data_IF_992650737630
#
_entry.id   IF_992650737630
#
_cell.length_a   1.000
_cell.length_b   1.000
_cell.length_c   1.000
_cell.angle_alpha   90.00
_cell.angle_beta   90.00
_cell.angle_gamma   90.00
#
_symmetry.space_group_name_H-M   'P 1'
#
loop_
_entity.id
_entity.type
_entity.pdbx_description
1 polymer ?
#
# COMPACT_ATOMS: atom_id res chain seq x y z
N UNK A 1 -9.43 -27.35 38.29
CA UNK A 1 -10.04 -27.49 36.85
C UNK A 1 -8.32 -26.87 36.26
N UNK A 2 -8.40 -27.31 35.40
CA UNK A 2 -7.72 -27.84 34.08
C UNK A 2 -8.31 -27.30 32.71
N UNK A 3 -7.85 -26.51 32.12
CA UNK A 3 -8.50 -26.37 30.69
C UNK A 3 -7.66 -27.10 29.71
N UNK A 4 -8.67 -28.02 29.07
CA UNK A 4 -8.09 -28.74 28.04
C UNK A 4 -7.73 -27.79 26.81
N UNK A 5 -6.15 -28.24 26.30
CA UNK A 5 -6.03 -27.41 25.18
C UNK A 5 -6.68 -28.65 23.70
N UNK A 6 -7.39 -28.59 22.78
CA UNK A 6 -7.75 -29.15 21.89
C UNK A 6 -6.25 -29.08 20.54
N UNK A 7 -6.21 -30.04 20.67
CA UNK A 7 -5.31 -30.65 20.26
C UNK A 7 -5.97 -31.02 18.45
N UNK A 8 -6.01 -30.38 17.59
CA UNK A 8 -6.41 -30.85 16.48
C UNK A 8 -5.41 -31.74 15.81
N UNK A 9 -5.30 -33.02 15.57
CA UNK A 9 -4.54 -33.62 14.80
C UNK A 9 -5.12 -34.51 13.63
N UNK A 10 -4.46 -33.71 12.21
CA UNK A 10 -4.34 -34.52 11.26
C UNK A 10 -3.67 -35.55 10.72
N UNK A 11 -4.13 -37.03 10.36
CA UNK A 11 -3.62 -37.95 9.79
C UNK A 11 -2.92 -37.64 9.20
N UNK A 12 -1.15 -37.49 9.05
CA UNK A 12 -0.15 -38.63 7.93
C UNK A 12 -0.27 -39.43 7.91
N UNK A 13 -0.54 -40.11 6.90
CA UNK A 13 -0.20 -41.53 6.66
C UNK A 13 1.36 -41.70 5.98
N UNK A 14 2.44 -42.02 7.08
CA UNK A 14 3.45 -42.33 6.42
C UNK A 14 3.49 -43.53 5.29
N UNK A 15 4.05 -43.42 3.97
CA UNK A 15 4.44 -44.25 3.17
C UNK A 15 6.16 -43.91 2.89
N UNK A 16 6.69 -44.79 3.53
CA UNK A 16 8.23 -44.92 3.40
C UNK A 16 8.68 -44.98 2.27
N UNK A 17 9.30 -44.37 0.80
CA UNK A 17 9.83 -45.23 0.10
C UNK A 17 11.21 -44.16 -0.19
N UNK A 18 12.85 -44.75 0.21
CA UNK A 18 13.90 -44.65 0.34
C UNK A 18 14.30 -44.41 -1.17
N UNK A 19 14.92 -43.13 -1.26
CA UNK A 19 15.64 -42.74 -2.62
C UNK A 19 17.09 -42.03 -2.11
N UNK A 20 17.85 -42.99 -2.66
CA UNK A 20 19.47 -42.96 -2.76
C UNK A 20 19.70 -41.47 -2.96
N UNK A 21 20.73 -41.31 -1.82
CA UNK A 21 21.56 -39.85 -2.19
C UNK A 21 22.42 -39.94 -2.93
N UNK A 22 21.60 -38.83 -4.23
CA UNK A 22 23.00 -38.69 -4.81
C UNK A 22 23.21 -36.80 -4.30
N UNK A 23 24.05 -36.55 -3.90
CA UNK A 23 24.91 -35.21 -3.58
C UNK A 23 24.84 -34.61 -4.97
N UNK A 24 23.94 -33.73 -5.94
CA UNK A 24 24.76 -32.93 -6.52
C UNK A 24 24.34 -31.70 -5.76
N UNK A 25 25.06 -30.47 -5.30
CA UNK A 25 25.26 -29.61 -4.19
C UNK A 25 24.82 -28.19 -5.80
N UNK A 26 23.37 -28.20 -5.63
CA UNK A 26 23.00 -26.54 -6.70
C UNK A 26 23.51 -25.56 -5.63
N UNK A 27 24.48 -24.93 -6.57
CA UNK A 27 24.70 -23.61 -6.38
C UNK A 27 23.36 -22.45 -5.73
N UNK A 28 23.60 -22.27 -4.82
CA UNK A 28 22.81 -21.14 -4.04
C UNK A 28 23.19 -19.89 -4.96
N UNK A 29 22.42 -19.23 -5.64
CA UNK A 29 22.80 -18.05 -6.22
C UNK A 29 21.92 -17.41 -5.09
N UNK A 30 22.98 -15.81 -5.10
CA UNK A 30 22.85 -15.32 -3.96
C UNK A 30 21.27 -14.50 -3.27
N UNK A 31 20.63 -14.68 -2.52
CA UNK A 31 19.40 -14.26 -1.94
C UNK A 31 18.85 -13.12 -2.67
N UNK A 32 19.90 -12.31 -2.55
CA UNK A 32 20.04 -10.28 -3.05
C UNK A 32 20.09 -10.49 -4.79
N UNK A 33 20.45 -11.35 -4.94
CA UNK A 33 20.43 -11.46 -6.79
C UNK A 33 19.25 -12.44 -7.14
N UNK A 34 18.61 -12.71 -6.37
CA UNK A 34 17.49 -13.22 -6.82
C UNK A 34 16.04 -12.15 -6.47
N UNK A 35 16.30 -11.41 -5.23
CA UNK A 35 15.60 -10.01 -5.23
C UNK A 35 14.97 -9.60 -6.20
N UNK A 36 16.57 -8.88 -6.66
CA UNK A 36 16.55 -8.09 -8.03
C UNK A 36 16.32 -8.51 -8.96
N UNK A 37 16.06 -9.49 -9.53
CA UNK A 37 16.01 -10.36 -10.21
C UNK A 37 14.50 -10.47 -10.42
N UNK A 38 13.88 -10.70 -9.33
CA UNK A 38 12.35 -10.52 -9.11
C UNK A 38 11.91 -9.16 -9.16
N UNK A 39 12.30 -8.33 -8.79
CA UNK A 39 11.75 -7.13 -8.66
C UNK A 39 12.11 -6.47 -10.65
N UNK A 40 13.04 -6.59 -10.93
CA UNK A 40 13.17 -6.20 -12.84
C UNK A 40 12.37 -7.39 -13.06
N UNK A 41 11.15 -8.30 -12.89
CA UNK A 41 10.30 -9.12 -13.66
C UNK A 41 9.18 -8.51 -13.36
N UNK A 42 8.94 -8.33 -12.16
CA UNK A 42 7.36 -7.74 -11.73
C UNK A 42 7.72 -5.96 -12.51
N UNK A 43 8.50 -5.08 -12.68
CA UNK A 43 8.82 -4.05 -13.58
C UNK A 43 8.51 -4.56 -15.01
N UNK A 44 8.41 -5.69 -15.34
CA UNK A 44 8.32 -5.82 -16.82
C UNK A 44 7.22 -6.40 -16.68
N UNK A 45 6.63 -6.98 -15.76
CA UNK A 45 4.84 -7.71 -15.97
C UNK A 45 3.87 -6.29 -15.84
N UNK A 46 4.56 -5.51 -14.71
CA UNK A 46 3.38 -3.88 -14.95
C UNK A 46 3.38 -3.45 -16.09
N UNK A 47 4.64 -2.95 -16.73
CA UNK A 47 4.72 -2.40 -17.98
C UNK A 47 4.03 -3.15 -19.13
N UNK A 48 3.85 -4.31 -19.19
CA UNK A 48 3.03 -4.99 -19.98
C UNK A 48 1.40 -5.05 -19.77
N UNK A 49 1.00 -5.25 -18.78
CA UNK A 49 -0.03 -4.93 -17.78
C UNK A 49 -0.68 -3.71 -18.65
N UNK A 50 -0.23 -2.46 -18.13
CA UNK A 50 -0.59 -1.11 -18.71
C UNK A 50 -0.37 -1.03 -20.55
N UNK A 51 0.53 -2.10 -20.98
CA UNK A 51 -0.30 -2.05 -22.50
C UNK A 51 -1.13 -2.49 -23.00
N UNK A 52 -1.89 -3.28 -21.88
CA UNK A 52 -3.01 -4.53 -22.37
C UNK A 52 -2.36 -5.49 -22.71
N UNK A 53 -1.11 -5.96 -22.55
CA UNK A 53 -0.64 -7.43 -22.98
C UNK A 53 -0.45 -7.95 -21.74
N UNK A 54 -2.10 -8.70 -21.17
CA UNK A 54 -1.90 -9.41 -20.16
C UNK A 54 -1.33 -10.82 -20.01
N UNK A 55 -1.35 -11.51 -21.31
CA UNK A 55 -0.73 -12.77 -21.40
C UNK A 55 1.18 -12.87 -21.16
N UNK A 56 1.52 -11.61 -21.40
CA UNK A 56 2.94 -11.19 -21.26
C UNK A 56 2.85 -11.23 -20.04
N UNK A 57 2.16 -10.36 -19.63
CA UNK A 57 2.35 -10.02 -18.26
C UNK A 57 2.25 -10.94 -17.42
N UNK A 58 1.32 -11.31 -17.36
CA UNK A 58 0.83 -12.77 -16.21
C UNK A 58 2.31 -13.98 -16.59
N UNK A 59 2.86 -13.77 -17.50
CA UNK A 59 4.12 -15.20 -17.91
C UNK A 59 5.06 -14.55 -16.56
N UNK A 60 5.31 -13.02 -16.77
CA UNK A 60 6.56 -12.10 -16.43
C UNK A 60 6.15 -12.48 -14.55
N UNK A 61 5.38 -12.53 -14.22
CA UNK A 61 4.71 -12.88 -13.02
C UNK A 61 4.95 -14.32 -12.51
N UNK A 62 4.64 -15.42 -13.44
CA UNK A 62 5.44 -16.62 -13.58
C UNK A 62 6.59 -16.85 -13.20
N UNK A 63 7.44 -16.41 -13.89
CA UNK A 63 8.49 -16.18 -13.78
C UNK A 63 9.17 -15.87 -12.78
N UNK A 64 8.96 -14.41 -11.89
CA UNK A 64 8.76 -13.99 -10.89
C UNK A 64 8.79 -14.37 -9.57
N UNK A 65 7.40 -15.42 -9.57
CA UNK A 65 7.49 -16.42 -8.52
C UNK A 65 7.73 -17.40 -8.44
N UNK A 66 8.52 -17.86 -9.42
CA UNK A 66 9.42 -19.77 -9.72
C UNK A 66 10.80 -19.03 -8.94
N UNK A 67 11.36 -18.14 -8.66
CA UNK A 67 12.92 -17.50 -8.18
C UNK A 67 12.74 -17.79 -6.39
N UNK A 68 11.36 -18.75 -5.93
CA UNK A 68 11.79 -19.01 -4.44
C UNK A 68 11.91 -17.78 -3.69
N UNK A 69 11.76 -16.25 -4.24
CA UNK A 69 11.40 -15.44 -3.72
C UNK A 69 10.30 -15.36 -2.87
N UNK A 70 9.63 -15.37 -1.72
CA UNK A 70 8.04 -14.79 -1.12
C UNK A 70 7.74 -14.20 -1.76
N UNK A 71 6.40 -14.01 -2.46
CA UNK A 71 6.10 -13.11 -3.22
C UNK A 71 5.38 -12.01 -2.57
N UNK A 72 5.49 -10.43 -3.20
CA UNK A 72 4.76 -9.48 -2.13
C UNK A 72 3.34 -9.56 -2.66
N UNK A 73 2.35 -9.14 -1.05
CA UNK A 73 1.05 -9.49 -1.51
C UNK A 73 0.17 -9.01 -2.55
N UNK A 74 0.64 -7.72 -2.94
CA UNK A 74 -0.04 -7.31 -4.40
C UNK A 74 0.56 -7.59 -5.77
N UNK A 75 1.72 -8.24 -5.40
CA UNK A 75 2.37 -8.85 -6.48
C UNK A 75 1.35 -10.06 -7.06
N UNK A 76 0.88 -10.67 -5.77
CA UNK A 76 -0.38 -12.14 -6.17
C UNK A 76 -1.55 -11.80 -6.70
N UNK A 77 -1.96 -10.60 -6.30
CA UNK A 77 -3.23 -9.92 -6.73
C UNK A 77 -3.06 -9.74 -8.11
N UNK A 78 -2.44 -8.66 -8.43
CA UNK A 78 -2.10 -8.25 -9.85
C UNK A 78 -1.66 -9.09 -10.67
N UNK A 79 -0.95 -10.20 -10.64
CA UNK A 79 -0.77 -11.58 -11.31
C UNK A 79 -1.91 -12.07 -11.19
N UNK A 80 -3.09 -12.24 -10.04
CA UNK A 80 -4.35 -12.64 -10.85
C UNK A 80 -4.92 -11.99 -11.90
N UNK A 81 -4.89 -10.43 -11.40
CA UNK A 81 -5.44 -10.06 -12.41
C UNK A 81 -5.20 -9.94 -14.10
N UNK A 82 -4.29 -9.99 -14.29
CA UNK A 82 -3.59 -10.18 -15.41
C UNK A 82 -3.93 -11.62 -15.95
N UNK A 83 -3.80 -12.64 -15.45
CA UNK A 83 -3.84 -13.76 -15.39
C UNK A 83 -5.97 -14.20 -15.99
N UNK A 84 -6.47 -13.48 -14.86
CA UNK A 84 -7.96 -13.21 -14.97
C UNK A 84 -8.14 -12.71 -16.76
N UNK A 85 -7.63 -11.87 -17.06
CA UNK A 85 -7.62 -10.69 -18.06
C UNK A 85 -6.87 -11.57 -19.70
N UNK A 86 -6.21 -12.57 -19.33
CA UNK A 86 -5.63 -13.14 -20.17
C UNK A 86 -6.99 -14.34 -20.62
N UNK A 87 -7.39 -14.55 -19.99
CA UNK A 87 -8.38 -15.85 -19.84
C UNK A 87 -8.18 -17.28 -19.30
N UNK A 88 -7.08 -16.72 -18.80
CA UNK A 88 -6.19 -18.08 -17.52
C UNK A 88 -6.77 -18.23 -16.31
N UNK A 89 -8.25 -18.67 -16.45
CA UNK A 89 -8.85 -18.77 -15.32
C UNK A 89 -8.15 -19.53 -13.85
N UNK A 90 -7.49 -20.66 -14.20
CA UNK A 90 -6.92 -21.62 -13.21
C UNK A 90 -5.42 -20.87 -12.90
N UNK A 91 -4.81 -20.23 -13.21
CA UNK A 91 -3.82 -19.42 -12.97
C UNK A 91 -4.09 -18.38 -11.82
N UNK A 92 -5.39 -17.85 -12.51
CA UNK A 92 -5.88 -16.53 -11.52
C UNK A 92 -6.51 -17.17 -9.85
N UNK A 93 -7.42 -17.97 -9.83
CA UNK A 93 -7.27 -18.89 -8.78
C UNK A 93 -6.56 -19.36 -7.76
N UNK A 94 -5.36 -19.65 -8.77
CA UNK A 94 -4.05 -20.44 -7.98
C UNK A 94 -3.54 -18.89 -7.30
N UNK A 95 -3.40 -17.91 -7.51
CA UNK A 95 -2.98 -16.13 -7.15
C UNK A 95 -3.74 -15.99 -6.02
N UNK A 96 -5.15 -16.07 -6.23
CA UNK A 96 -5.53 -15.25 -5.48
C UNK A 96 -6.03 -16.52 -3.92
N UNK A 97 -5.56 -17.83 -3.88
CA UNK A 97 -6.05 -18.29 -2.74
C UNK A 97 -4.58 -18.10 -2.18
N UNK A 98 -3.39 -18.16 -3.74
CA UNK A 98 -1.93 -18.13 -2.87
C UNK A 98 -1.96 -17.02 -1.86
N UNK A 99 -2.15 -15.81 -2.75
CA UNK A 99 -2.48 -14.46 -1.59
C UNK A 99 -2.86 -14.92 0.26
N UNK A 100 -4.35 -15.15 -0.30
CA UNK A 100 -5.07 -15.56 0.95
C UNK A 100 -4.21 -16.64 2.35
N UNK A 101 -3.56 -17.63 1.49
CA UNK A 101 -2.47 -18.34 2.26
C UNK A 101 -1.08 -18.27 2.88
N UNK A 102 -0.54 -17.16 2.04
CA UNK A 102 0.10 -16.51 2.40
C UNK A 102 0.54 -15.09 3.27
N UNK A 103 -0.78 -14.78 3.26
CA UNK A 103 -1.38 -13.30 4.12
C UNK A 103 -2.44 -13.29 4.76
N UNK A 104 -2.98 -14.11 5.84
CA UNK A 104 -3.93 -14.49 6.22
C UNK A 104 -4.75 -13.19 7.37
N UNK A 105 -3.64 -11.91 6.78
CA UNK A 105 -4.63 -10.80 7.03
C UNK A 105 -4.63 -9.82 6.24
N UNK A 106 -5.18 -10.33 5.21
CA UNK A 106 -5.77 -9.50 3.35
C UNK A 106 -6.97 -10.15 3.21
N UNK A 107 -7.78 -8.93 3.21
CA UNK A 107 -9.11 -9.34 2.37
C UNK A 107 -9.54 -8.19 1.81
N UNK A 108 -10.56 -8.42 1.18
CA UNK A 108 -10.67 -7.16 0.02
C UNK A 108 -12.21 -6.97 0.25
N UNK A 109 -12.62 -5.33 0.74
CA UNK A 109 -14.03 -5.27 0.40
C UNK A 109 -14.99 -4.97 -0.63
N UNK A 110 -13.85 -4.96 -1.89
CA UNK A 110 -14.39 -4.57 -3.13
C UNK A 110 -14.09 -5.40 -4.44
N UNK A 111 -13.76 -6.77 -4.08
CA UNK A 111 -13.35 -8.21 -4.80
C UNK A 111 -14.43 -8.27 -5.56
N UNK A 112 -15.41 -7.59 -5.55
CA UNK A 112 -16.67 -7.86 -6.42
C UNK A 112 -16.54 -6.88 -7.71
N UNK A 113 -16.15 -5.39 -7.33
CA UNK A 113 -16.17 -4.42 -8.03
C UNK A 113 -14.97 -4.28 -8.88
N UNK A 114 -13.85 -5.43 -9.35
CA UNK A 114 -12.50 -5.71 -9.69
C UNK A 114 -13.21 -5.96 -11.12
N UNK A 115 -12.54 -4.88 -11.78
CA UNK A 115 -13.11 -5.45 -13.49
C UNK A 115 -12.28 -6.13 -13.89
N UNK A 116 -10.90 -6.15 -13.84
CA UNK A 116 -10.19 -7.16 -13.92
C UNK A 116 -10.60 -8.65 -13.77
N UNK A 117 -11.33 -9.13 -12.75
CA UNK A 117 -11.32 -10.20 -12.20
C UNK A 117 -13.11 -10.05 -12.41
N UNK A 118 -13.51 -9.98 -13.26
CA UNK A 118 -15.17 -10.09 -13.82
C UNK A 118 -15.49 -11.62 -14.65
N UNK A 119 -14.63 -12.32 -15.05
CA UNK A 119 -14.41 -13.11 -16.10
C UNK A 119 -14.19 -14.10 -15.11
N UNK A 120 -13.99 -14.14 -13.86
CA UNK A 120 -13.88 -15.14 -12.43
C UNK A 120 -15.06 -15.57 -12.03
N UNK A 121 -16.20 -14.39 -12.26
CA UNK A 121 -17.60 -14.42 -11.41
C UNK A 121 -18.62 -15.40 -11.73
N UNK A 122 -18.29 -16.20 -12.64
CA UNK A 122 -19.25 -17.10 -13.15
C UNK A 122 -18.65 -18.79 -12.50
N UNK A 123 -17.05 -18.46 -12.16
CA UNK A 123 -17.16 -19.76 -11.78
C UNK A 123 -17.39 -20.30 -10.11
N UNK A 124 -17.67 -21.51 -9.60
CA UNK A 124 -17.80 -21.90 -8.45
C UNK A 124 -16.57 -21.60 -7.23
N UNK A 125 -15.73 -21.62 -8.23
CA UNK A 125 -14.13 -21.31 -7.42
C UNK A 125 -14.63 -19.91 -6.49
N UNK A 126 -14.87 -19.11 -7.30
CA UNK A 126 -15.30 -17.49 -7.20
C UNK A 126 -16.06 -17.52 -5.55
N UNK A 127 -17.55 -18.29 -5.54
CA UNK A 127 -18.03 -18.27 -4.15
C UNK A 127 -16.93 -18.46 -2.90
N UNK A 128 -16.03 -19.80 -3.33
CA UNK A 128 -15.46 -20.06 -2.56
C UNK A 128 -14.48 -19.49 -2.15
N UNK A 129 -13.99 -18.62 -2.91
CA UNK A 129 -13.14 -17.47 -2.66
C UNK A 129 -13.59 -16.07 -1.89
N UNK A 130 -14.78 -16.19 -2.20
CA UNK A 130 -15.34 -14.78 -1.62
C UNK A 130 -15.74 -15.15 -0.03
N UNK A 131 -16.24 -16.38 0.15
CA UNK A 131 -16.84 -16.74 1.59
C UNK A 131 -15.45 -16.88 2.15
N UNK A 132 -14.46 -17.41 1.42
CA UNK A 132 -13.22 -17.43 2.73
C UNK A 132 -12.95 -16.41 2.55
N UNK A 133 -12.98 -14.89 1.73
CA UNK A 133 -12.48 -13.44 2.29
C UNK A 133 -13.61 -13.04 3.42
N UNK A 134 -14.77 -13.57 3.10
CA UNK A 134 -15.98 -12.65 4.48
C UNK A 134 -15.43 -13.23 5.30
N UNK A 135 -15.36 -15.13 5.47
CA UNK A 135 -15.35 -15.60 6.70
C UNK A 135 -13.73 -14.64 7.09
N UNK A 136 -12.61 -14.41 6.60
CA UNK A 136 -11.33 -13.93 6.80
C UNK A 136 -11.57 -12.22 7.97
N UNK A 137 -12.41 -11.89 7.11
CA UNK A 137 -12.46 -10.11 7.53
C UNK A 137 -13.59 -10.11 8.70
N UNK A 138 -14.16 -11.36 8.93
CA UNK A 138 -15.36 -11.39 10.18
C UNK A 138 -13.85 -11.71 11.58
N UNK A 139 -13.56 -12.67 11.06
CA UNK A 139 -12.35 -13.32 12.36
C UNK A 139 -11.49 -12.31 12.21
N UNK A 140 -10.88 -10.98 11.28
CA UNK A 140 -9.52 -9.97 11.57
C UNK A 140 -10.49 -8.92 12.38
N UNK A 141 -11.98 -8.47 11.96
CA UNK A 141 -12.79 -7.31 12.27
C UNK A 141 -13.43 -7.79 14.10
N UNK A 142 -13.48 -9.27 14.41
CA UNK A 142 -14.54 -9.19 15.35
C UNK A 142 -14.22 -8.50 16.66
N UNK A 143 -12.97 -7.48 17.04
CA UNK A 143 -12.54 -6.84 17.93
C UNK A 143 -12.61 -5.25 17.12
N UNK A 144 -13.00 -5.05 16.57
CA UNK A 144 -12.95 -3.75 15.94
C UNK A 144 -13.81 -2.66 16.83
N UNK A 145 -13.45 -1.18 16.71
CA UNK A 145 -14.68 -0.61 16.54
C UNK A 145 -15.14 -0.28 15.58
N UNK A 146 -16.24 -0.74 15.63
CA UNK A 146 -16.92 -0.51 13.83
C UNK A 146 -17.08 1.03 13.27
N UNK A 147 -17.95 1.68 14.61
CA UNK A 147 -18.46 2.81 14.44
C UNK A 147 -17.04 3.73 14.42
N UNK A 148 -16.26 4.03 15.15
CA UNK A 148 -14.77 4.55 14.86
C UNK A 148 -13.80 4.30 13.41
N UNK A 149 -13.79 3.04 13.02
CA UNK A 149 -13.66 2.37 11.68
C UNK A 149 -14.16 2.83 10.53
N UNK A 150 -15.81 3.01 10.86
CA UNK A 150 -16.32 3.56 9.70
C UNK A 150 -16.30 4.92 9.67
N UNK A 151 -16.41 5.88 10.89
CA UNK A 151 -15.61 7.18 10.79
C UNK A 151 -14.99 7.67 10.04
N UNK A 152 -13.61 6.47 10.04
CA UNK A 152 -12.16 6.89 9.96
C UNK A 152 -12.40 6.86 8.18
N UNK A 153 -13.28 5.72 7.71
CA UNK A 153 -13.89 5.20 6.11
C UNK A 153 -13.90 6.52 5.53
N UNK A 154 -14.64 7.57 6.28
CA UNK A 154 -15.71 8.15 5.86
C UNK A 154 -15.08 9.84 5.64
N UNK A 155 -13.61 9.96 6.80
CA UNK A 155 -13.01 11.16 6.79
C UNK A 155 -11.95 10.52 5.13
N UNK A 156 -11.14 9.45 5.26
CA UNK A 156 -10.77 9.13 4.01
C UNK A 156 -10.88 9.03 2.92
N UNK A 157 -12.55 8.74 3.31
CA UNK A 157 -13.51 9.15 1.45
C UNK A 157 -13.82 10.77 0.97
N UNK A 158 -13.76 11.51 1.89
CA UNK A 158 -14.16 12.50 1.84
C UNK A 158 -13.16 13.48 1.71
N UNK A 159 -11.75 13.19 2.26
CA UNK A 159 -10.30 13.80 1.93
C UNK A 159 -9.96 13.63 0.39
N UNK A 160 -10.28 12.32 -0.07
CA UNK A 160 -9.29 11.96 -1.34
C UNK A 160 -10.29 12.25 -2.56
N UNK A 161 -11.83 12.22 -2.64
CA UNK A 161 -12.52 12.37 -3.71
C UNK A 161 -12.76 13.50 -4.26
N UNK A 162 -12.83 14.57 -3.74
CA UNK A 162 -12.34 16.02 -3.69
C UNK A 162 -10.74 16.03 -4.30
N UNK A 163 -9.94 15.62 -4.10
CA UNK A 163 -8.04 15.62 -4.35
C UNK A 163 -8.57 15.21 -5.52
N UNK A 164 -8.82 13.89 -5.54
CA UNK A 164 -9.18 13.02 -7.33
C UNK A 164 -10.03 14.23 -8.35
N UNK A 165 -10.89 14.63 -7.76
CA UNK A 165 -11.67 15.28 -9.01
C UNK A 165 -11.09 16.85 -9.11
N UNK A 166 -10.39 17.22 -8.06
CA UNK A 166 -9.16 18.47 -8.12
C UNK A 166 -8.02 17.82 -9.01
N UNK A 167 -7.50 16.86 -9.51
CA UNK A 167 -6.16 16.52 -9.73
C UNK A 167 -6.90 15.90 -11.83
N UNK A 168 -7.74 15.34 -11.95
CA UNK A 168 -8.32 15.05 -12.83
C UNK A 168 -9.23 16.46 -13.38
N UNK A 169 -9.54 17.46 -13.29
CA UNK A 169 -9.82 19.05 -13.69
C UNK A 169 -8.73 19.45 -13.88
N UNK A 170 -7.31 19.58 -12.93
CA UNK A 170 -6.34 19.62 -13.71
C UNK A 170 -5.84 19.00 -15.08
N UNK A 171 -5.62 17.99 -15.50
CA UNK A 171 -5.24 17.15 -16.25
C UNK A 171 -5.87 17.59 -17.68
N UNK A 172 -6.96 17.19 -17.35
CA UNK A 172 -8.81 16.91 -18.51
C UNK A 172 -8.89 18.54 -19.05
N UNK A 173 -9.20 19.83 -18.75
CA UNK A 173 -9.58 20.88 -18.81
C UNK A 173 -8.54 21.95 -18.20
N UNK A 174 -7.53 21.83 -17.63
CA UNK A 174 -6.47 22.79 -17.43
C UNK A 174 -6.89 24.11 -17.79
N UNK A 175 -7.35 24.82 -18.70
CA UNK A 175 -7.80 25.92 -19.67
C UNK A 175 -9.24 26.74 -18.59
N UNK A 176 -9.72 25.65 -17.96
CA UNK A 176 -10.98 26.29 -17.13
C UNK A 176 -10.87 26.36 -15.74
N UNK A 177 -10.14 27.67 -15.77
CA UNK A 177 -9.87 27.90 -14.37
C UNK A 177 -11.21 27.75 -13.15
N UNK A 178 -12.30 28.05 -13.78
CA UNK A 178 -13.52 28.38 -12.80
C UNK A 178 -13.70 26.61 -12.21
N UNK A 179 -13.57 25.67 -13.16
CA UNK A 179 -13.51 24.60 -12.62
C UNK A 179 -12.88 24.05 -11.39
N UNK A 180 -11.77 24.61 -11.53
CA UNK A 180 -10.58 24.19 -11.06
C UNK A 180 -10.42 25.15 -9.72
N UNK A 181 -11.12 26.26 -9.86
CA UNK A 181 -11.45 26.93 -8.81
C UNK A 181 -12.47 26.27 -7.64
N UNK A 182 -13.59 26.17 -8.15
CA UNK A 182 -14.49 25.11 -8.10
C UNK A 182 -14.24 24.14 -7.28
N UNK A 183 -13.41 23.22 -7.48
CA UNK A 183 -12.66 22.05 -6.97
C UNK A 183 -11.86 22.16 -5.72
N UNK A 184 -11.26 23.34 -5.70
CA UNK A 184 -10.24 23.68 -4.86
C UNK A 184 -11.26 23.99 -3.40
N UNK A 185 -12.03 24.75 -4.08
CA UNK A 185 -13.08 25.70 -2.53
C UNK A 185 -13.73 24.02 -1.83
N UNK A 186 -14.06 23.61 -2.97
CA UNK A 186 -14.71 22.10 -2.29
C UNK A 186 -13.47 20.93 -1.36
N UNK A 187 -12.62 21.12 -2.16
CA UNK A 187 -11.81 20.54 -1.50
C UNK A 187 -11.38 20.84 -0.06
N UNK A 188 -11.04 22.00 0.21
CA UNK A 188 -10.56 23.37 1.10
C UNK A 188 -12.01 23.27 2.22
N UNK A 189 -13.18 23.12 1.60
CA UNK A 189 -14.14 22.75 2.73
C UNK A 189 -14.38 21.79 3.67
N UNK A 190 -13.94 20.94 2.86
CA UNK A 190 -13.81 19.15 3.36
C UNK A 190 -12.58 19.13 4.12
N UNK A 191 -11.42 19.45 3.71
CA UNK A 191 -10.63 19.76 4.51
C UNK A 191 -10.85 20.04 5.91
N UNK A 192 -11.53 21.35 6.08
CA UNK A 192 -12.01 21.98 7.32
C UNK A 192 -12.81 21.52 8.27
N UNK A 193 -13.69 20.46 7.59
CA UNK A 193 -14.33 19.18 8.27
C UNK A 193 -13.91 18.13 9.02
N UNK A 194 -13.25 17.49 7.94
CA UNK A 194 -12.45 16.52 8.30
C UNK A 194 -11.44 16.84 9.42
N UNK A 195 -10.35 17.68 9.26
CA UNK A 195 -9.81 18.57 10.23
C UNK A 195 -10.70 18.59 11.79
N UNK A 196 -11.87 18.59 11.91
CA UNK A 196 -12.34 19.35 13.52
C UNK A 196 -12.63 17.91 14.08
N UNK A 197 -13.21 16.54 12.95
CA UNK A 197 -13.63 15.28 13.42
C UNK A 197 -12.17 14.55 13.45
N UNK A 198 -10.92 14.98 13.25
CA UNK A 198 -9.49 14.01 13.16
C UNK A 198 -9.23 15.12 14.69
N UNK A 199 -8.98 15.61 14.73
CA UNK A 199 -8.46 16.68 16.00
C UNK A 199 -9.31 15.89 17.51
N UNK A 200 -10.68 15.66 17.01
CA UNK A 200 -11.88 14.64 18.35
C UNK A 200 -11.45 13.73 18.48
N UNK A 201 -10.55 12.89 17.17
CA UNK A 201 -10.39 11.56 17.52
C UNK A 201 -9.20 11.72 18.00
N UNK A 202 -8.36 12.35 17.72
CA UNK A 202 -7.08 12.19 18.60
C UNK A 202 -6.97 13.00 19.78
N UNK A 203 -7.72 13.88 20.44
CA UNK A 203 -8.16 14.31 21.20
C UNK A 203 -8.58 13.33 22.21
N UNK A 204 -9.60 12.37 21.66
CA UNK A 204 -10.33 11.26 22.75
C UNK A 204 -9.46 10.13 22.58
N UNK A 205 -8.94 9.68 21.76
CA UNK A 205 -8.22 8.11 21.58
C UNK A 205 -6.48 8.10 21.38
N UNK A 206 -6.09 9.44 21.34
CA UNK A 206 -4.59 9.20 20.83
C UNK A 206 -4.72 8.93 19.69
N UNK A 207 -3.73 7.80 19.21
CA UNK A 207 -3.45 7.22 17.66
C UNK A 207 -4.54 5.99 17.67
N UNK A 208 -5.77 5.82 17.24
CA UNK A 208 -6.46 4.56 17.03
C UNK A 208 -5.71 3.27 16.56
N UNK A 209 -5.17 1.95 16.85
CA UNK A 209 -4.28 1.24 16.62
C UNK A 209 -5.29 0.29 15.53
N UNK A 210 -4.41 -0.01 14.77
CA UNK A 210 -4.91 -1.07 13.79
C UNK A 210 -5.40 -1.99 14.23
N UNK A 211 -5.12 -2.89 15.25
CA UNK A 211 -5.86 -3.61 16.15
C UNK A 211 -7.65 -3.40 17.03
N UNK A 212 -7.65 -1.87 16.76
CA UNK A 212 -9.23 -1.42 16.82
C UNK A 212 -9.99 -1.17 15.64
N UNK A 213 -9.28 -0.56 14.50
CA UNK A 213 -9.74 0.26 13.03
C UNK A 213 -8.88 0.03 12.09
N UNK A 214 -8.20 -1.27 12.23
CA UNK A 214 -7.47 -1.69 10.83
C UNK A 214 -6.39 -0.52 10.29
N UNK A 215 -6.34 -0.67 9.11
CA UNK A 215 -6.00 0.41 8.36
C UNK A 215 -6.18 1.49 8.28
N UNK A 216 -7.54 1.84 8.97
CA UNK A 216 -8.61 2.70 8.81
C UNK A 216 -7.58 3.38 9.47
N UNK A 217 -7.03 3.82 10.56
CA UNK A 217 -5.78 4.84 11.39
C UNK A 217 -5.52 6.11 10.13
N UNK A 218 -5.16 5.39 9.00
CA UNK A 218 -4.14 6.24 8.25
C UNK A 218 -5.00 7.30 7.76
N UNK A 219 -6.06 7.43 7.64
CA UNK A 219 -7.07 8.41 7.41
C UNK A 219 -6.35 9.85 8.43
N UNK A 220 -6.13 9.00 9.27
CA UNK A 220 -5.92 10.65 10.36
C UNK A 220 -4.33 11.52 9.49
N UNK A 221 -3.33 10.57 9.33
CA UNK A 221 -2.14 11.07 8.43
C UNK A 221 -2.35 12.00 7.45
N UNK A 222 -3.36 11.42 6.29
CA UNK A 222 -4.00 11.74 5.34
C UNK A 222 -4.56 13.76 5.57
N UNK A 223 -5.29 13.74 6.83
CA UNK A 223 -5.92 14.81 6.96
C UNK A 223 -4.94 15.68 7.30
N UNK A 224 -3.94 15.53 8.40
CA UNK A 224 -3.34 16.25 9.32
C UNK A 224 -2.11 16.82 8.36
N UNK A 225 -1.83 15.98 7.40
CA UNK A 225 -0.51 16.40 6.71
C UNK A 225 -1.04 17.74 5.72
N UNK A 226 -2.69 18.32 5.66
CA UNK A 226 -3.23 19.04 5.09
C UNK A 226 -3.73 19.96 6.15
N UNK A 227 -3.56 20.10 7.38
CA UNK A 227 -3.57 21.28 8.60
C UNK A 227 -2.41 22.73 8.30
N UNK A 228 -2.75 23.22 9.29
CA UNK A 228 -1.97 24.35 9.54
C UNK A 228 -0.95 23.68 10.48
N UNK A 229 0.65 24.72 10.16
CA UNK A 229 1.99 24.27 10.57
C UNK A 229 2.12 23.77 12.06
N UNK A 230 1.04 24.65 13.06
CA UNK A 230 0.80 24.37 14.67
C UNK A 230 0.45 22.61 14.69
N UNK A 231 -0.45 22.82 14.13
CA UNK A 231 -1.33 21.37 14.61
C UNK A 231 -0.36 19.95 13.89
N UNK A 232 0.54 20.22 13.01
CA UNK A 232 1.14 19.08 12.14
C UNK A 232 2.49 19.13 13.43
N UNK A 233 2.93 19.93 13.85
CA UNK A 233 3.84 20.17 15.14
C UNK A 233 3.09 19.59 16.01
N UNK A 234 1.98 19.81 16.68
CA UNK A 234 1.68 19.39 17.82
C UNK A 234 1.17 17.72 17.81
N UNK A 235 1.07 17.04 16.65
CA UNK A 235 0.57 15.80 16.80
C UNK A 235 1.77 14.73 16.13
N UNK A 236 2.97 15.38 15.35
CA UNK A 236 4.01 15.07 15.14
C UNK A 236 4.77 13.90 16.10
N UNK A 237 4.90 13.97 17.20
CA UNK A 237 5.27 13.29 17.99
C UNK A 237 4.48 11.91 17.96
N UNK A 238 2.99 12.21 18.23
CA UNK A 238 2.01 10.72 17.90
C UNK A 238 2.30 9.98 17.10
N UNK A 239 2.36 10.54 15.45
CA UNK A 239 3.28 9.91 14.51
C UNK A 239 4.36 8.89 14.36
N UNK A 240 5.85 9.79 15.57
CA UNK A 240 6.30 9.02 15.57
C UNK A 240 6.61 7.42 16.50
N UNK A 241 6.03 8.03 17.67
CA UNK A 241 5.45 6.79 18.27
C UNK A 241 4.44 5.46 17.48
N UNK A 242 3.78 6.44 16.22
CA UNK A 242 2.32 5.12 15.53
C UNK A 242 3.40 4.01 15.42
N UNK A 243 4.60 5.03 14.54
CA UNK A 243 5.87 4.70 13.27
C UNK A 243 6.94 3.45 13.86
N UNK A 244 6.91 3.82 15.60
CA UNK A 244 7.73 3.08 16.15
C UNK A 244 7.17 2.31 16.54
N UNK A 245 5.98 2.00 16.83
CA UNK A 245 5.45 0.51 17.11
C UNK A 245 4.80 -0.25 15.76
N UNK A 246 5.55 0.26 14.51
CA UNK A 246 5.00 -0.28 13.01
C UNK A 246 3.35 -0.09 12.87
N UNK A 247 2.69 0.80 13.29
CA UNK A 247 1.41 1.21 12.93
C UNK A 247 1.02 2.35 11.76
N UNK A 248 2.30 2.86 11.39
CA UNK A 248 2.34 3.82 10.77
C UNK A 248 3.75 3.63 9.96
N UNK A 249 3.21 3.71 8.09
CA UNK A 249 5.26 3.94 7.82
C UNK A 249 6.00 4.91 7.99
N UNK A 250 7.35 4.56 8.50
CA UNK A 250 8.28 5.47 9.02
C UNK A 250 8.49 6.41 7.42
N UNK A 251 8.14 6.35 6.39
CA UNK A 251 8.03 7.41 5.57
C UNK A 251 7.41 8.17 5.47
N UNK A 252 6.01 8.27 5.97
CA UNK A 252 5.35 9.28 6.09
C UNK A 252 5.26 9.93 7.18
N UNK A 253 6.55 9.74 8.15
CA UNK A 253 7.08 10.64 9.14
C UNK A 253 7.99 11.84 8.92
N UNK A 254 8.80 10.87 7.72
CA UNK A 254 9.66 11.38 7.06
C UNK A 254 9.18 12.92 6.15
N UNK A 255 8.11 12.33 5.78
CA UNK A 255 7.31 13.33 4.61
C UNK A 255 6.81 14.78 5.89
N UNK A 256 6.31 14.18 7.24
CA UNK A 256 6.06 15.31 7.79
C UNK A 256 6.84 16.18 7.99
N UNK A 257 8.36 15.28 8.97
CA UNK A 257 9.21 16.14 9.22
C UNK A 257 10.05 17.14 8.18
N UNK A 258 9.71 17.11 6.92
CA UNK A 258 10.20 17.40 6.01
C UNK A 258 9.78 18.50 5.53
N UNK A 259 8.37 18.38 5.85
CA UNK A 259 6.83 19.30 5.43
C UNK A 259 7.04 20.55 6.33
N UNK A 260 7.42 20.50 7.65
CA UNK A 260 7.57 21.15 8.92
C UNK A 260 8.81 22.20 8.11
N UNK A 261 9.79 21.62 8.27
CA UNK A 261 11.29 22.09 7.69
C UNK A 261 10.56 23.17 6.47
N UNK A 262 10.28 22.81 5.52
CA UNK A 262 10.16 23.86 4.32
C UNK A 262 8.99 24.87 4.74
N UNK A 263 8.36 24.64 5.23
CA UNK A 263 7.26 25.62 5.96
C UNK A 263 7.62 26.54 6.85
N UNK A 264 8.88 26.24 7.43
CA UNK A 264 9.72 26.90 8.91
C UNK A 264 11.10 27.39 7.88
N UNK A 265 10.70 27.50 6.29
CA UNK A 265 12.37 27.78 5.33
C UNK A 265 13.32 27.26 5.90
N UNK A 266 13.37 25.93 6.33
CA UNK A 266 14.48 24.97 6.91
C UNK A 266 15.05 24.28 5.91
N UNK A 267 15.94 23.72 5.80
CA UNK A 267 16.60 22.39 4.71
C UNK A 267 15.51 21.16 5.74
N UNK A 268 15.40 20.56 4.33
CA UNK A 268 14.92 19.49 4.67
C UNK A 268 15.73 18.05 5.03
N UNK A 269 15.38 17.11 5.80
CA UNK A 269 16.55 16.00 6.15
C UNK A 269 16.29 14.68 4.59
N UNK A 270 15.05 14.62 4.23
CA UNK A 270 15.36 13.42 3.35
C UNK A 270 14.84 13.79 2.45
N UNK A 271 14.55 15.16 1.64
CA UNK A 271 14.16 15.19 0.43
C UNK A 271 13.03 14.52 -0.34
N UNK A 272 11.92 15.06 0.36
CA UNK A 272 10.60 14.51 0.18
C UNK A 272 9.64 15.60 0.11
N UNK A 273 9.71 16.62 0.29
CA UNK A 273 9.28 17.72 -0.13
C UNK A 273 9.76 18.43 -1.62
N UNK A 274 8.87 18.63 -2.55
CA UNK A 274 9.93 18.94 -3.91
C UNK A 274 9.01 20.54 -4.20
N UNK A 275 9.80 21.17 -4.82
CA UNK A 275 9.63 22.29 -5.85
C UNK A 275 9.78 22.39 -6.98
N UNK A 276 9.39 23.18 -7.87
CA UNK A 276 9.49 23.56 -9.07
C UNK A 276 10.43 24.00 -9.75
N UNK A 277 12.04 23.71 -10.70
CA UNK A 277 12.65 24.67 -10.83
C UNK A 277 12.18 25.70 -12.24
N UNK A 278 13.20 26.20 -12.65
CA UNK A 278 12.70 27.43 -13.51
C UNK A 278 12.34 26.29 -15.12
N UNK A 279 13.08 25.28 -14.93
CA UNK A 279 12.43 24.42 -16.17
C UNK A 279 11.17 23.62 -16.11
N UNK A 280 10.85 23.77 -14.95
CA UNK A 280 9.35 23.06 -14.71
C UNK A 280 9.42 22.02 -14.37
N UNK A 281 10.57 21.27 -14.17
CA UNK A 281 11.12 20.01 -13.04
C UNK A 281 11.02 19.83 -11.64
N UNK A 282 10.49 18.29 -10.78
CA UNK A 282 10.37 18.81 -9.45
C UNK A 282 11.87 18.26 -9.49
N UNK A 283 12.24 19.47 -8.27
CA UNK A 283 13.22 18.75 -7.45
C UNK A 283 13.41 19.12 -6.33
N UNK A 284 13.98 18.50 -5.22
CA UNK A 284 14.16 18.28 -3.51
C UNK A 284 14.21 20.22 -3.34
N UNK A 285 13.17 20.32 -2.37
CA UNK A 285 13.21 21.93 -1.71
C UNK A 285 15.40 21.48 -1.00
N UNK A 286 15.58 22.34 -0.51
CA UNK A 286 16.75 22.56 0.43
C UNK A 286 17.37 21.44 1.36
N UNK A 287 18.45 20.82 1.18
CA UNK A 287 18.45 19.29 2.12
C UNK A 287 19.41 20.20 2.93
N UNK A 288 19.43 19.44 4.03
CA UNK A 288 19.95 19.58 5.48
C UNK A 288 21.88 18.99 5.09
N UNK A 289 21.87 17.75 4.20
CA UNK A 289 23.30 17.25 3.76
C UNK A 289 22.58 16.25 2.89
N UNK A 290 23.14 16.89 1.30
CA UNK A 290 23.03 15.45 0.15
C UNK A 290 23.84 14.61 -0.25
N UNK A 291 24.87 14.45 0.74
CA UNK A 291 25.94 13.20 0.99
C UNK A 291 25.23 12.42 2.07
N UNK A 292 24.48 12.71 2.51
CA UNK A 292 23.77 11.74 3.82
C UNK A 292 22.58 11.69 3.40
N UNK A 293 21.65 12.03 2.45
CA UNK A 293 19.96 11.81 2.25
C UNK A 293 19.84 10.56 2.02
N UNK A 294 20.30 9.91 1.29
CA UNK A 294 20.13 8.52 0.98
C UNK A 294 20.35 7.51 2.13
N UNK A 295 20.91 7.48 3.26
CA UNK A 295 21.17 7.08 4.39
C UNK A 295 20.10 6.94 5.46
N UNK A 296 19.87 8.83 5.82
CA UNK A 296 18.77 9.13 5.99
C UNK A 296 17.33 8.49 5.71
N UNK A 297 17.26 8.18 4.55
CA UNK A 297 16.03 7.66 3.03
C UNK A 297 15.75 5.99 3.42
N UNK A 298 16.87 5.39 3.50
CA UNK A 298 16.97 4.29 4.39
C UNK A 298 16.48 3.53 5.51
N UNK A 299 17.17 4.50 6.26
CA UNK A 299 16.41 4.84 7.80
C UNK A 299 15.10 4.87 7.96
N UNK A 300 14.21 5.35 7.05
CA UNK A 300 13.12 5.87 6.93
C UNK A 300 11.99 5.40 5.80
N UNK A 301 12.95 3.90 5.41
CA UNK A 301 12.01 2.60 4.61
C UNK A 301 11.94 3.90 3.03
N UNK A 302 12.30 4.43 2.95
CA UNK A 302 12.31 5.76 1.60
C UNK A 302 13.56 5.00 0.41
N UNK A 303 13.02 4.86 -0.80
CA UNK A 303 13.38 4.82 -2.02
C UNK A 303 14.91 5.39 -1.99
N UNK A 304 16.03 5.80 -2.54
CA UNK A 304 17.14 6.47 -3.15
C UNK A 304 16.58 7.67 -3.28
N UNK A 305 16.70 8.74 -3.34
CA UNK A 305 16.45 10.13 -4.04
C UNK A 305 16.05 10.14 -5.09
N UNK A 306 17.34 10.19 -5.82
CA UNK A 306 17.64 9.67 -7.23
C UNK A 306 16.38 8.88 -8.18
N UNK A 307 15.53 8.12 -7.62
CA UNK A 307 14.67 6.79 -7.69
C UNK A 307 13.83 8.30 -7.62
N UNK A 308 12.88 8.34 -6.79
CA UNK A 308 12.20 9.17 -6.26
C UNK A 308 12.23 10.50 -7.34
N UNK A 309 13.14 11.01 -7.35
CA UNK A 309 12.95 12.27 -8.28
C UNK A 309 12.66 11.74 -9.81
N UNK A 310 12.62 10.82 -10.07
CA UNK A 310 12.79 10.10 -11.48
C UNK A 310 11.01 9.65 -11.44
N UNK A 311 10.61 9.40 -10.69
CA UNK A 311 9.09 8.35 -10.42
C UNK A 311 8.21 9.79 -10.18
N UNK A 312 8.78 10.68 -10.24
CA UNK A 312 7.94 12.20 -9.71
C UNK A 312 7.76 12.91 -11.03
N UNK A 313 8.98 13.01 -11.71
CA UNK A 313 9.05 14.22 -13.01
C UNK A 313 8.73 13.03 -13.94
N UNK A 314 8.16 11.89 -14.20
CA UNK A 314 7.44 10.73 -15.09
C UNK A 314 6.19 10.61 -14.75
N UNK A 315 5.26 11.45 -13.77
CA UNK A 315 4.10 11.96 -13.92
C UNK A 315 3.75 13.20 -14.19
#
# INVERSE_FOLDING_TARGET
>A
MKIKRLMVWIAGILITCGVSANNKTAEYGNQQDSTTIYNTLISKADSCYMKQNFELASMFFDKAFSLGVKPVDKHLYNGACAAALSGDEGTAFNRLFARVQLYPQWYSDQINQDRDLLSLHTSPKWEILCDTLQALKTFIERNYDHALKDRLDSIHYRDQTPRHAYLAALRSVPQDTLLIKTRLVEMQRNDSINQIEVFDILDSYGWPSSEIVGGSNFAIWEVIQHTSLEAIEKYLPLFHNAAANGELNKSFVAMMEDRCDMWRNRPQKYGTQLIRNDNGESVPYALLDPEKVDTWRKEMELPPLQEYLEQMNRR
#
